data_IF_751348784301
#
_entry.id   IF_751348784301
#
_cell.length_a   1.000
_cell.length_b   1.000
_cell.length_c   1.000
_cell.angle_alpha   90.00
_cell.angle_beta   90.00
_cell.angle_gamma   90.00
#
_symmetry.space_group_name_H-M   'P 1'
#
loop_
_entity.id
_entity.type
_entity.pdbx_description
1 polymer ?
#
# COMPACT_ATOMS: atom_id res chain seq x y z
N UNK A 1 -10.70 30.40 11.31
CA UNK A 1 -10.03 29.09 10.84
C UNK A 1 -9.05 28.52 10.94
N UNK A 2 -7.86 29.58 10.80
CA UNK A 2 -6.49 28.60 10.82
C UNK A 2 -6.07 28.49 12.42
N UNK A 3 -6.64 29.19 13.31
CA UNK A 3 -6.02 28.88 14.88
C UNK A 3 -6.97 28.08 14.94
N UNK A 4 -8.07 27.70 14.68
CA UNK A 4 -8.82 26.58 15.26
C UNK A 4 -8.06 25.55 14.99
N UNK A 5 -7.82 24.99 13.37
CA UNK A 5 -7.12 24.05 12.64
C UNK A 5 -5.61 23.67 14.14
N UNK A 6 -5.38 24.79 14.30
CA UNK A 6 -3.85 25.06 14.98
C UNK A 6 -4.26 24.04 16.35
N UNK A 7 -5.58 24.91 17.01
CA UNK A 7 -5.96 24.48 18.64
C UNK A 7 -6.20 22.72 18.45
N UNK A 8 -7.37 22.38 17.40
CA UNK A 8 -7.92 21.46 17.04
C UNK A 8 -6.80 20.18 16.68
N UNK A 9 -5.57 20.42 15.84
CA UNK A 9 -4.33 19.69 15.49
C UNK A 9 -3.53 19.65 16.88
N UNK A 10 -3.58 20.83 17.58
CA UNK A 10 -2.74 20.58 18.71
C UNK A 10 -3.42 19.21 20.25
N UNK A 11 -4.53 20.10 20.40
CA UNK A 11 -5.47 18.76 21.11
C UNK A 11 -5.32 17.12 20.12
N UNK A 12 -5.33 17.19 18.83
CA UNK A 12 -5.15 15.56 18.36
C UNK A 12 -3.73 15.49 18.89
N UNK A 13 -2.91 15.52 18.83
CA UNK A 13 -1.25 15.81 19.23
C UNK A 13 -1.47 15.34 21.01
N UNK A 14 -1.45 16.36 21.34
CA UNK A 14 -2.30 15.61 23.03
C UNK A 14 -3.47 14.93 23.18
N UNK A 15 -4.23 14.20 22.55
CA UNK A 15 -5.11 13.05 22.78
C UNK A 15 -3.72 12.08 22.52
N UNK A 16 -2.94 12.02 21.56
CA UNK A 16 -2.46 10.75 21.01
C UNK A 16 -1.88 10.37 21.94
N UNK A 17 -0.77 11.68 22.50
CA UNK A 17 0.12 11.18 23.52
C UNK A 17 -0.03 10.52 24.67
N UNK A 18 -1.36 11.10 25.12
CA UNK A 18 -2.08 10.86 26.33
C UNK A 18 -3.03 10.00 25.90
N UNK A 19 -2.99 9.05 24.90
CA UNK A 19 -3.78 7.67 24.71
C UNK A 19 -5.20 7.88 24.90
N UNK A 20 -5.94 9.17 25.09
CA UNK A 20 -7.32 10.15 25.56
C UNK A 20 -8.65 9.37 24.75
N UNK A 21 -9.37 8.90 24.92
CA UNK A 21 -10.58 8.35 24.47
C UNK A 21 -11.17 9.87 23.45
N UNK A 22 -10.82 11.38 23.91
CA UNK A 22 -10.99 12.04 22.84
C UNK A 22 -10.48 12.01 21.47
N UNK A 23 -8.99 11.48 20.93
CA UNK A 23 -8.44 11.31 19.85
C UNK A 23 -9.32 11.22 18.79
N UNK A 24 -9.90 10.04 18.91
CA UNK A 24 -11.43 9.98 17.44
C UNK A 24 -12.16 11.35 17.40
N UNK A 25 -12.47 11.86 18.67
CA UNK A 25 -13.21 13.04 18.06
C UNK A 25 -12.06 14.35 17.45
N UNK A 26 -11.14 14.63 18.18
CA UNK A 26 -10.12 15.42 17.58
C UNK A 26 -9.53 15.35 16.13
N UNK A 27 -9.69 13.60 15.81
CA UNK A 27 -8.71 13.63 14.63
C UNK A 27 -9.97 14.16 13.65
N UNK A 28 -11.64 13.88 13.42
CA UNK A 28 -12.62 14.15 13.13
C UNK A 28 -12.55 15.62 12.85
N UNK A 29 -12.40 16.47 14.07
CA UNK A 29 -11.62 17.84 13.47
C UNK A 29 -11.07 18.37 13.04
N UNK A 30 -9.78 18.15 12.84
CA UNK A 30 -8.96 17.93 12.00
C UNK A 30 -9.20 17.86 10.15
N UNK A 31 -10.12 16.39 10.46
CA UNK A 31 -10.22 16.17 9.10
C UNK A 31 -11.28 17.49 8.24
N UNK A 32 -12.33 17.48 9.57
CA UNK A 32 -13.25 18.76 9.20
C UNK A 32 -12.45 20.16 8.48
N UNK A 33 -11.48 20.63 9.28
CA UNK A 33 -10.79 22.06 9.25
C UNK A 33 -9.64 21.80 8.02
N UNK A 34 -9.05 20.70 7.93
CA UNK A 34 -7.95 20.75 7.18
C UNK A 34 -7.86 21.57 5.42
N UNK A 35 -9.29 21.30 4.59
CA UNK A 35 -9.21 21.75 3.69
C UNK A 35 -9.71 23.44 3.72
N UNK A 36 -9.57 23.65 4.74
CA UNK A 36 -10.21 25.10 4.92
C UNK A 36 -9.02 26.31 5.66
N UNK A 37 -7.93 25.60 5.07
CA UNK A 37 -7.00 25.86 6.19
C UNK A 37 -5.47 25.76 4.62
N UNK A 38 -4.62 27.12 4.87
CA UNK A 38 -3.70 27.09 3.27
C UNK A 38 -2.74 25.96 3.12
N UNK A 39 -2.53 25.33 2.69
CA UNK A 39 -1.18 24.06 2.25
C UNK A 39 -0.24 24.47 3.42
N UNK A 40 0.76 25.38 3.55
CA UNK A 40 1.47 25.75 4.22
C UNK A 40 1.43 24.97 5.93
N UNK A 41 -0.14 25.59 6.56
CA UNK A 41 -0.40 25.47 7.15
C UNK A 41 -0.66 23.61 7.68
N UNK A 42 -1.19 22.52 6.23
CA UNK A 42 -0.93 21.43 6.61
C UNK A 42 0.01 20.73 6.36
N UNK A 43 1.14 21.09 6.10
CA UNK A 43 2.88 21.22 5.80
C UNK A 43 3.54 20.96 7.29
N UNK A 44 3.27 22.21 7.51
CA UNK A 44 3.47 22.11 9.68
C UNK A 44 2.71 20.61 10.41
N UNK A 45 1.38 20.67 10.21
CA UNK A 45 0.55 19.75 10.62
C UNK A 45 1.63 18.46 10.35
N UNK A 46 1.54 18.25 9.51
CA UNK A 46 2.39 16.59 8.71
C UNK A 46 3.63 16.14 9.57
N UNK A 47 4.10 17.44 9.36
CA UNK A 47 5.54 17.63 10.37
C UNK A 47 5.46 17.18 11.80
N UNK A 48 4.63 17.52 12.37
CA UNK A 48 4.56 17.73 13.47
C UNK A 48 3.92 16.31 14.06
N UNK A 49 3.24 15.34 12.92
CA UNK A 49 3.12 14.05 13.34
C UNK A 49 3.96 13.03 13.22
N UNK A 50 5.33 13.08 13.00
CA UNK A 50 6.58 12.63 13.08
C UNK A 50 6.86 12.20 14.06
N UNK A 51 7.43 12.44 15.16
CA UNK A 51 7.71 12.04 16.36
C UNK A 51 6.41 11.53 17.33
N UNK A 52 5.39 12.04 17.09
CA UNK A 52 4.14 11.31 17.89
C UNK A 52 4.04 9.76 17.23
N UNK A 53 4.22 9.64 15.79
CA UNK A 53 4.23 8.43 14.96
C UNK A 53 4.89 7.32 15.88
N UNK A 54 6.34 8.12 15.95
CA UNK A 54 7.69 7.08 16.72
C UNK A 54 7.32 6.69 17.85
N UNK A 55 6.63 7.59 18.45
CA UNK A 55 6.31 7.42 19.92
C UNK A 55 5.22 6.54 20.52
N UNK A 56 4.13 6.76 19.63
CA UNK A 56 2.66 5.62 19.95
C UNK A 56 3.27 4.10 19.92
N UNK A 57 4.20 3.53 19.48
CA UNK A 57 4.41 2.30 19.81
C UNK A 57 3.63 1.24 20.64
N UNK A 58 3.33 1.92 21.90
CA UNK A 58 2.59 0.76 22.85
C UNK A 58 1.10 0.57 22.36
N UNK A 59 0.42 1.26 21.37
CA UNK A 59 -0.93 1.32 20.59
C UNK A 59 -1.10 1.48 19.38
N UNK A 60 -1.00 0.47 18.23
CA UNK A 60 -0.54 0.62 16.90
C UNK A 60 -1.82 1.48 16.50
N UNK A 61 -2.83 1.14 17.13
CA UNK A 61 -4.00 1.59 16.44
C UNK A 61 -4.14 3.43 16.27
N UNK A 62 -3.58 3.79 17.57
CA UNK A 62 -3.63 5.21 17.29
C UNK A 62 -2.52 5.58 16.05
N UNK A 63 -1.24 5.28 16.22
CA UNK A 63 0.27 5.18 14.95
C UNK A 63 -0.67 5.10 13.62
N UNK A 64 -1.38 4.31 12.98
CA UNK A 64 -2.04 3.96 12.40
C UNK A 64 -3.33 4.64 11.97
N UNK A 65 -3.69 5.18 13.09
CA UNK A 65 -5.02 5.99 11.95
C UNK A 65 -3.97 7.91 12.08
N UNK A 66 -2.97 8.15 13.03
CA UNK A 66 -2.51 8.87 12.21
C UNK A 66 -1.65 9.29 11.03
N UNK A 67 -1.12 7.47 10.59
CA UNK A 67 -0.50 7.65 9.43
C UNK A 67 -1.46 7.60 7.92
N UNK A 68 -2.87 7.61 8.63
CA UNK A 68 -4.23 7.42 7.65
C UNK A 68 -4.49 9.24 7.29
N UNK A 69 -4.52 9.70 8.62
CA UNK A 69 -4.32 10.96 8.58
C UNK A 69 -3.43 11.77 7.72
N UNK A 70 -1.89 11.65 8.06
CA UNK A 70 -0.81 11.92 6.83
C UNK A 70 -1.09 11.77 5.49
N UNK A 71 -1.61 10.38 5.15
CA UNK A 71 -1.98 10.31 3.60
C UNK A 71 -3.31 10.67 3.21
N UNK A 72 -4.28 11.27 3.99
CA UNK A 72 -5.27 11.93 3.41
C UNK A 72 -5.23 13.35 3.13
N UNK A 73 -4.31 14.19 4.12
CA UNK A 73 -3.36 15.12 4.15
C UNK A 73 -2.69 15.55 2.27
N UNK A 74 -2.24 14.41 2.27
CA UNK A 74 -1.35 13.93 0.66
C UNK A 74 -2.09 14.09 -0.82
N UNK A 75 -2.97 13.78 -0.37
CA UNK A 75 -4.04 13.14 -1.06
C UNK A 75 -5.36 14.78 -1.25
N UNK A 76 -5.18 15.16 -0.32
CA UNK A 76 -5.14 16.78 -0.75
C UNK A 76 -4.08 18.05 -1.01
N UNK A 77 -3.57 17.77 -1.77
CA UNK A 77 -2.31 18.25 -2.03
C UNK A 77 -1.30 18.78 -1.34
N UNK A 78 -0.83 18.18 -0.27
CA UNK A 78 -0.25 18.20 0.59
C UNK A 78 1.46 17.44 0.81
N UNK A 79 2.48 18.20 0.26
CA UNK A 79 3.65 17.73 0.39
C UNK A 79 4.08 16.36 1.51
N UNK A 80 4.08 15.35 1.76
CA UNK A 80 4.54 14.16 2.55
C UNK A 80 5.31 14.50 2.68
N UNK A 81 6.34 14.85 2.62
CA UNK A 81 8.03 15.11 3.54
C UNK A 81 8.34 14.17 4.21
N UNK A 82 8.42 14.57 5.24
CA UNK A 82 9.40 13.36 6.35
C UNK A 82 8.51 12.53 6.98
N UNK A 83 7.08 13.14 6.75
CA UNK A 83 5.73 12.19 7.74
C UNK A 83 5.66 10.72 6.55
N UNK A 84 5.90 11.50 4.99
CA UNK A 84 5.99 10.55 3.99
C UNK A 84 6.74 9.09 4.31
N UNK A 85 8.16 9.17 4.74
CA UNK A 85 9.30 8.23 5.15
C UNK A 85 8.67 7.39 6.27
N UNK A 86 8.60 8.51 7.32
CA UNK A 86 7.81 7.64 8.85
C UNK A 86 6.58 6.46 8.24
N UNK A 87 5.43 7.29 7.78
CA UNK A 87 4.28 6.09 7.43
C UNK A 87 4.82 4.91 6.26
N UNK A 88 5.80 5.13 5.77
CA UNK A 88 6.72 4.04 5.38
C UNK A 88 7.71 2.70 5.79
N UNK A 89 8.37 3.74 6.99
CA UNK A 89 8.95 2.89 8.29
C UNK A 89 8.07 2.05 9.36
N UNK A 90 6.71 2.56 9.44
CA UNK A 90 5.96 2.16 10.37
C UNK A 90 5.00 1.14 9.51
N UNK A 91 4.67 1.37 8.06
CA UNK A 91 4.09 0.10 7.44
C UNK A 91 5.09 -0.87 7.43
N UNK A 92 6.43 -0.91 7.17
CA UNK A 92 7.89 -2.00 6.86
C UNK A 92 7.47 -2.66 8.63
N UNK A 93 7.81 -1.75 9.96
CA UNK A 93 7.69 -2.03 11.13
C UNK A 93 6.19 -3.27 11.28
N UNK A 94 5.17 -2.79 11.43
CA UNK A 94 3.80 -3.60 11.04
C UNK A 94 3.51 -4.48 10.09
N UNK A 95 4.07 -4.37 9.17
CA UNK A 95 3.87 -5.16 7.70
C UNK A 95 4.70 -6.68 8.11
N UNK A 96 5.88 -6.50 8.41
CA UNK A 96 6.51 -7.38 9.40
C UNK A 96 5.79 -8.52 10.24
N UNK A 97 5.27 -7.65 11.14
CA UNK A 97 4.40 -8.39 12.33
C UNK A 97 3.24 -9.33 11.61
N UNK A 98 2.93 -8.17 10.39
CA UNK A 98 1.27 -8.86 9.92
C UNK A 98 1.40 -9.77 9.20
N UNK A 99 3.02 -9.88 8.25
CA UNK A 99 3.34 -11.16 7.53
C UNK A 99 3.53 -12.30 8.65
N UNK A 100 4.22 -12.01 9.58
CA UNK A 100 4.10 -13.32 10.57
C UNK A 100 2.91 -13.68 10.94
N UNK A 101 1.91 -12.88 11.48
CA UNK A 101 0.77 -13.09 11.65
C UNK A 101 0.19 -14.46 10.06
N UNK A 102 0.26 -14.11 9.28
CA UNK A 102 -0.46 -14.68 7.73
C UNK A 102 0.51 -16.03 7.81
N UNK A 103 1.63 -16.39 7.83
CA UNK A 103 2.09 -17.28 8.12
C UNK A 103 1.75 -18.38 9.44
N UNK A 104 1.62 -17.52 10.80
CA UNK A 104 1.08 -18.45 11.38
C UNK A 104 -0.41 -18.99 11.51
N UNK A 105 -1.21 -18.12 10.74
CA UNK A 105 -2.55 -18.33 10.09
C UNK A 105 -2.93 -20.24 9.38
N UNK A 106 -1.68 -19.60 8.11
CA UNK A 106 -1.32 -20.49 7.52
C UNK A 106 -0.83 -21.92 8.09
N UNK A 107 -0.20 -22.09 9.32
CA UNK A 107 0.16 -23.32 9.80
C UNK A 107 -1.00 -24.01 10.58
N UNK A 108 -2.09 -23.28 10.89
CA UNK A 108 -3.28 -23.34 11.52
C UNK A 108 -4.50 -24.38 10.55
N UNK A 109 -3.80 -24.18 9.47
CA UNK A 109 -4.70 -25.05 7.98
C UNK A 109 -6.04 -24.49 7.99
N UNK A 110 -6.38 -23.36 8.27
CA UNK A 110 -7.48 -22.27 8.23
C UNK A 110 -7.20 -21.82 6.61
N UNK A 111 -8.16 -21.74 5.83
CA UNK A 111 -8.48 -20.98 4.72
C UNK A 111 -7.97 -19.74 4.68
N UNK A 112 -8.51 -18.69 3.88
CA UNK A 112 -8.30 -17.12 3.62
C UNK A 112 -8.73 -16.80 4.90
N UNK A 113 -7.45 -16.24 6.05
CA UNK A 113 -7.63 -15.00 7.48
C UNK A 113 -8.88 -14.19 7.39
N UNK A 114 -9.52 -14.19 8.63
CA UNK A 114 -9.73 -12.85 8.43
C UNK A 114 -9.64 -11.51 8.17
N UNK A 115 -10.44 -10.69 8.07
CA UNK A 115 -10.35 -9.43 7.44
C UNK A 115 -9.72 -8.85 9.03
N UNK A 116 -8.89 -7.76 8.83
CA UNK A 116 -7.82 -6.84 9.65
C UNK A 116 -8.66 -6.62 10.86
N UNK A 117 -10.01 -6.02 10.52
CA UNK A 117 -10.96 -5.39 11.47
C UNK A 117 -12.09 -6.11 12.07
N UNK A 118 -11.91 -7.33 11.46
CA UNK A 118 -13.06 -8.58 11.90
C UNK A 118 -12.43 -9.84 12.60
N UNK A 119 -10.97 -9.69 12.90
CA UNK A 119 -11.15 -10.90 13.67
C UNK A 119 -11.14 -10.55 15.43
N UNK A 120 -11.69 -12.01 15.41
CA UNK A 120 -12.39 -12.66 16.63
C UNK A 120 -11.64 -13.04 17.91
N UNK A 121 -12.05 -12.73 19.47
CA UNK A 121 -10.96 -13.49 19.88
C UNK A 121 -10.39 -15.15 19.98
N UNK A 122 -11.51 -15.58 18.99
CA UNK A 122 -11.06 -17.16 19.00
C UNK A 122 -10.12 -17.10 18.39
N UNK A 123 -10.15 -16.18 16.75
CA UNK A 123 -9.31 -16.76 15.71
C UNK A 123 -7.93 -15.83 16.24
N UNK A 124 -7.65 -15.32 17.16
CA UNK A 124 -6.55 -14.70 18.06
C UNK A 124 -6.22 -16.06 18.62
N UNK A 125 -6.94 -16.93 19.64
CA UNK A 125 -6.59 -17.71 20.23
C UNK A 125 -6.10 -18.75 19.26
N UNK A 126 -6.60 -18.93 18.14
CA UNK A 126 -5.85 -20.01 17.40
C UNK A 126 -4.52 -20.18 16.96
N UNK A 127 -4.10 -18.52 16.34
CA UNK A 127 -2.94 -18.19 16.20
C UNK A 127 -1.98 -17.75 17.23
N UNK A 128 -2.68 -17.99 18.70
CA UNK A 128 -1.53 -17.71 19.38
C UNK A 128 -0.89 -18.78 20.12
N UNK A 129 -1.41 -19.85 19.47
CA UNK A 129 -0.64 -21.47 19.68
C UNK A 129 0.82 -21.89 18.96
N UNK A 130 0.58 -20.88 17.89
CA UNK A 130 1.99 -20.95 17.27
C UNK A 130 2.75 -19.89 17.03
N UNK A 131 2.15 -18.63 17.76
CA UNK A 131 3.00 -17.52 17.51
C UNK A 131 3.22 -17.53 19.41
N UNK A 132 3.21 -17.88 20.37
CA UNK A 132 3.99 -17.97 21.82
C UNK A 132 3.48 -16.23 21.79
N UNK A 133 5.00 -15.32 22.10
CA UNK A 133 5.12 -14.32 22.64
C UNK A 133 5.18 -13.24 21.91
N UNK A 134 4.99 -13.66 20.07
CA UNK A 134 5.42 -13.31 19.16
C UNK A 134 3.38 -12.93 19.29
N UNK A 135 2.78 -13.42 19.71
CA UNK A 135 0.81 -13.44 19.50
C UNK A 135 0.19 -11.96 19.49
N UNK A 136 0.74 -11.23 20.63
CA UNK A 136 0.14 -9.39 20.35
C UNK A 136 0.82 -8.88 19.57
N UNK A 137 1.98 -9.09 19.02
CA UNK A 137 2.51 -7.75 17.84
C UNK A 137 1.98 -8.75 16.66
N UNK A 138 2.12 -9.58 16.61
CA UNK A 138 2.00 -10.17 14.83
C UNK A 138 -0.16 -10.07 15.10
N UNK A 139 -0.63 -10.35 15.98
CA UNK A 139 -2.34 -9.93 15.86
C UNK A 139 -2.48 -8.39 15.75
N UNK A 140 -1.50 -7.68 16.51
CA UNK A 140 -1.24 -6.20 16.14
C UNK A 140 -1.19 -5.34 14.54
N UNK A 141 -0.12 -6.24 13.97
CA UNK A 141 0.56 -5.58 12.95
C UNK A 141 -1.04 -6.59 12.04
N UNK A 142 -1.33 -7.59 12.34
CA UNK A 142 -2.68 -7.74 10.93
C UNK A 142 -4.01 -6.32 11.39
N UNK A 143 -4.07 -6.08 12.20
CA UNK A 143 -5.20 -5.30 12.66
C UNK A 143 -4.83 -3.74 12.13
N UNK A 144 -3.53 -3.17 11.93
CA UNK A 144 -3.41 -2.21 11.18
C UNK A 144 -3.17 -1.90 10.03
N UNK A 145 -3.15 -3.58 9.44
CA UNK A 145 -1.72 -3.43 7.99
C UNK A 145 -2.91 -2.87 6.73
N UNK A 146 -4.12 -2.90 7.05
CA UNK A 146 -5.11 -2.30 6.45
C UNK A 146 -5.39 -0.48 5.65
N UNK A 147 -4.98 -0.37 7.05
CA UNK A 147 -5.15 1.17 7.65
C UNK A 147 -3.20 1.57 7.14
N UNK A 148 -2.25 1.13 6.63
CA UNK A 148 -0.97 1.20 6.54
C UNK A 148 -1.05 0.96 5.53
N UNK A 149 -1.93 0.00 4.87
CA UNK A 149 -1.64 0.31 2.97
C UNK A 149 -2.15 0.97 2.69
N UNK A 150 -3.86 1.80 2.94
CA UNK A 150 -4.19 2.91 2.48
C UNK A 150 -2.97 4.33 3.01
N UNK A 151 -2.36 4.60 3.79
CA UNK A 151 -1.63 5.58 4.29
C UNK A 151 -0.63 5.52 3.29
N UNK A 152 -0.18 4.53 3.18
CA UNK A 152 1.18 4.31 2.05
C UNK A 152 1.16 4.68 0.82
N UNK A 153 -0.33 4.06 0.11
CA UNK A 153 -1.02 4.17 -1.26
C UNK A 153 -0.85 5.32 -1.79
N UNK A 154 -1.02 6.04 -0.36
CA UNK A 154 -1.70 8.23 -0.42
C UNK A 154 0.17 8.80 -0.32
N UNK A 155 0.94 8.26 0.27
CA UNK A 155 2.10 9.47 0.48
C UNK A 155 3.14 8.54 -0.72
N UNK A 156 2.71 7.64 -1.52
CA UNK A 156 3.60 7.25 -2.06
C UNK A 156 3.27 7.77 -3.64
N UNK A 157 2.32 8.68 -3.28
CA UNK A 157 1.97 9.51 -4.58
C UNK A 157 3.13 10.65 -4.75
N UNK A 158 3.27 11.05 -3.93
CA UNK A 158 3.84 12.44 -3.58
C UNK A 158 5.46 12.09 -4.21
N UNK A 159 6.47 12.68 -5.42
CA UNK A 159 7.59 12.27 -5.41
C UNK A 159 8.62 12.17 -4.92
N UNK A 160 8.77 13.09 -4.12
CA UNK A 160 10.13 13.38 -2.94
C UNK A 160 10.12 11.99 -1.80
N UNK A 161 8.99 11.72 -1.93
CA UNK A 161 8.70 10.26 -0.68
C UNK A 161 9.32 9.49 -1.58
N UNK A 162 8.69 9.26 -2.92
CA UNK A 162 9.56 7.89 -4.20
C UNK A 162 11.42 8.37 -3.85
N UNK A 163 11.72 9.51 -4.31
CA UNK A 163 12.97 9.42 -4.43
C UNK A 163 13.78 9.48 -2.71
N UNK A 164 13.26 10.03 -1.74
CA UNK A 164 13.81 9.64 -0.69
C UNK A 164 13.93 8.32 -0.34
N UNK A 165 12.65 7.40 -0.63
CA UNK A 165 12.67 6.32 0.02
C UNK A 165 13.87 5.49 -1.12
N UNK A 166 14.57 5.39 -2.23
CA UNK A 166 15.59 5.27 -3.35
C UNK A 166 16.89 5.48 -2.46
N UNK A 167 16.93 6.52 -1.43
CA UNK A 167 18.33 6.64 -1.12
C UNK A 167 18.30 6.19 0.45
N UNK A 168 17.51 5.89 1.37
CA UNK A 168 17.29 5.12 2.31
C UNK A 168 18.72 4.54 2.37
N UNK A 169 19.69 4.68 3.65
CA UNK A 169 20.99 3.89 3.27
C UNK A 169 20.19 2.37 4.23
N UNK A 170 20.87 1.57 3.78
CA UNK A 170 20.90 -0.03 4.17
C UNK A 170 21.79 -0.43 5.33
N UNK A 171 22.29 -1.18 6.00
CA UNK A 171 23.90 -1.30 7.31
C UNK A 171 24.15 -2.53 5.92
N UNK A 172 25.56 -3.05 5.90
CA UNK A 172 25.89 -3.92 5.22
C UNK A 172 25.43 -5.30 4.76
N UNK A 173 24.47 -5.44 6.34
CA UNK A 173 23.99 -6.75 6.14
C UNK A 173 22.47 -6.84 6.44
N UNK A 174 22.13 -5.61 6.59
CA UNK A 174 20.91 -5.53 5.71
C UNK A 174 19.94 -5.70 4.33
N UNK A 175 18.61 -5.79 4.14
CA UNK A 175 17.94 -5.88 3.05
C UNK A 175 18.04 -4.30 2.94
N UNK A 176 18.32 -3.55 1.54
CA UNK A 176 17.94 -2.63 1.54
C UNK A 176 16.33 -2.06 1.64
N UNK A 177 15.92 -1.08 2.57
CA UNK A 177 14.81 -0.12 2.79
C UNK A 177 13.80 -1.08 1.73
N UNK A 178 13.89 -0.21 0.59
CA UNK A 178 12.94 -0.64 -0.88
C UNK A 178 12.52 -1.50 -0.99
N UNK A 179 13.46 -2.93 -1.29
CA UNK A 179 13.41 -4.32 -1.16
C UNK A 179 12.47 -4.76 -0.29
N UNK A 180 12.73 -4.50 0.76
CA UNK A 180 12.26 -4.65 2.44
C UNK A 180 10.50 -4.71 2.22
N UNK A 181 10.30 -3.09 1.88
CA UNK A 181 9.47 -2.61 1.57
C UNK A 181 8.23 -3.47 0.30
N UNK A 182 9.25 -3.46 -1.14
CA UNK A 182 8.69 -3.88 -1.84
C UNK A 182 8.53 -5.60 -1.50
N UNK A 183 8.93 -6.41 -0.76
CA UNK A 183 8.88 -7.65 -0.43
C UNK A 183 7.44 -8.04 0.95
N UNK A 184 7.43 -7.16 1.42
CA UNK A 184 6.45 -6.92 2.62
C UNK A 184 5.16 -6.47 2.09
N UNK A 185 4.96 -5.78 0.90
CA UNK A 185 3.89 -4.99 -0.14
C UNK A 185 3.36 -6.71 -0.43
N UNK A 186 4.37 -6.96 -1.27
CA UNK A 186 3.99 -7.97 -2.08
C UNK A 186 3.26 -9.11 -1.31
N UNK A 187 3.65 -9.36 -0.39
CA UNK A 187 3.46 -11.06 0.65
C UNK A 187 2.14 -10.47 1.40
N UNK A 188 1.95 -9.29 1.71
CA UNK A 188 0.11 -8.63 2.37
C UNK A 188 -0.71 -8.58 0.50
N UNK A 189 -0.23 -8.43 -0.02
CA UNK A 189 -1.63 -8.03 -1.12
C UNK A 189 -2.26 -9.36 -1.82
N UNK A 190 -1.79 -10.70 -1.68
CA UNK A 190 -2.59 -11.55 -1.46
C UNK A 190 -3.92 -11.39 -0.88
N UNK A 191 -4.52 -10.81 0.36
CA UNK A 191 -5.51 -10.62 1.34
C UNK A 191 -5.95 -9.63 1.19
N UNK A 192 -5.05 -8.31 1.45
CA UNK A 192 -5.28 -6.97 1.44
C UNK A 192 -5.25 -5.82 0.51
N UNK A 193 -6.23 -5.41 -0.76
CA UNK A 193 -6.15 -5.07 -1.69
C UNK A 193 -5.23 -3.87 -2.03
N UNK A 194 -5.25 -2.57 -1.19
CA UNK A 194 -4.07 -2.02 -0.83
C UNK A 194 -2.84 -1.59 -1.65
N UNK A 195 -2.31 -3.19 -0.61
CA UNK A 195 -0.64 -3.60 -0.61
C UNK A 195 -0.58 -3.99 -2.40
N UNK A 196 -1.27 -4.68 -3.36
CA UNK A 196 -1.22 -4.84 -4.34
C UNK A 196 -0.61 -3.64 -5.28
N UNK A 197 -1.60 -2.33 -4.98
CA UNK A 197 -1.04 -0.94 -5.94
C UNK A 197 0.25 -0.30 -4.89
N UNK A 198 0.74 -0.49 -3.73
CA UNK A 198 1.38 -0.27 -3.03
C UNK A 198 2.90 -1.09 -3.37
N UNK A 199 2.95 -1.93 -3.82
CA UNK A 199 3.62 -3.19 -4.69
C UNK A 199 3.88 -2.99 -5.70
N UNK A 200 3.05 -2.32 -6.20
CA UNK A 200 2.84 -1.66 -7.87
C UNK A 200 4.08 -0.50 -7.71
N UNK A 201 3.54 0.44 -7.33
CA UNK A 201 4.76 1.79 -7.38
C UNK A 201 5.72 1.28 -6.49
N UNK A 202 6.06 0.58 -5.41
CA UNK A 202 7.51 -0.04 -4.91
C UNK A 202 8.51 -0.08 -6.24
N UNK A 203 7.53 -1.62 -6.83
CA UNK A 203 8.35 -2.40 -7.95
C UNK A 203 8.96 -1.14 -9.18
N UNK A 204 8.07 -0.15 -9.19
CA UNK A 204 8.06 1.04 -10.55
C UNK A 204 9.92 2.04 -9.93
N UNK A 205 10.10 2.00 -8.27
CA UNK A 205 10.95 2.71 -7.98
C UNK A 205 12.39 1.73 -7.85
N UNK A 206 12.15 0.36 -8.13
CA UNK A 206 12.91 -0.94 -8.01
C UNK A 206 13.77 -0.53 -9.38
N UNK A 207 15.34 -0.04 -9.58
CA UNK A 207 16.39 -0.35 -10.83
C UNK A 207 15.91 -1.44 -11.50
N UNK A 208 16.04 -1.21 -12.69
CA UNK A 208 16.17 -2.52 -13.55
C UNK A 208 17.26 -3.30 -13.46
N UNK A 209 17.53 -4.22 -12.62
CA UNK A 209 18.10 -5.21 -12.43
C UNK A 209 18.04 -6.25 -13.38
N UNK A 210 17.36 -5.76 -14.62
CA UNK A 210 17.13 -6.71 -15.56
C UNK A 210 17.82 -6.15 -16.80
N UNK A 211 18.91 -5.24 -16.68
CA UNK A 211 20.05 -5.26 -18.20
C UNK A 211 20.66 -6.37 -18.06
N UNK A 212 20.59 -7.39 -18.36
CA UNK A 212 22.14 -8.20 -18.39
C UNK A 212 22.11 -8.41 -20.26
N UNK A 213 22.61 -7.16 -20.62
CA UNK A 213 23.09 -7.70 -22.34
C UNK A 213 23.29 -9.29 -22.43
N UNK A 214 22.23 -9.88 -22.79
CA UNK A 214 22.36 -11.17 -23.16
C UNK A 214 22.99 -11.23 -24.87
N UNK A 215 23.91 -11.59 -25.18
CA UNK A 215 24.56 -11.92 -26.06
C UNK A 215 25.18 -10.69 -27.33
N UNK A 216 26.55 -10.52 -27.26
CA UNK A 216 27.54 -9.87 -28.18
C UNK A 216 28.12 -11.27 -28.33
N UNK A 217 27.31 -11.37 -29.78
CA UNK A 217 27.89 -12.45 -30.70
C UNK A 217 27.95 -11.93 -32.28
N UNK A 218 28.70 -11.63 -32.64
CA UNK A 218 29.83 -11.40 -34.13
C UNK A 218 28.57 -11.45 -34.96
N UNK A 219 28.64 -10.33 -35.81
CA UNK A 219 28.20 -10.38 -37.52
C UNK A 219 29.19 -11.59 -37.62
N UNK A 220 28.88 -12.21 -38.84
CA UNK A 220 29.67 -12.78 -40.01
C UNK A 220 28.95 -12.79 -40.94
N UNK A 221 29.53 -12.65 -41.75
CA UNK A 221 29.13 -12.03 -43.35
C UNK A 221 28.93 -13.15 -44.16
N UNK A 222 27.87 -12.95 -44.68
CA UNK A 222 27.01 -13.08 -45.93
C UNK A 222 28.12 -13.71 -47.16
N UNK A 223 27.00 -14.60 -48.02
CA UNK A 223 27.49 -15.14 -49.55
C UNK A 223 25.76 -14.14 -49.83
N UNK A 224 25.59 -13.31 -50.64
CA UNK A 224 25.06 -13.26 -51.89
C UNK A 224 24.23 -14.84 -52.58
N UNK A 225 22.93 -14.70 -52.79
CA UNK A 225 21.85 -15.32 -53.60
C UNK A 225 21.22 -14.03 -54.65
N UNK A 226 21.38 -15.01 -55.96
CA UNK A 226 20.83 -14.00 -57.03
C UNK A 226 19.18 -13.36 -57.23
N UNK A 227 18.47 -12.79 -57.90
CA UNK A 227 17.72 -11.99 -57.84
C UNK A 227 16.48 -13.14 -58.21
N UNK A 228 15.13 -13.05 -57.75
CA UNK A 228 13.86 -13.78 -57.92
C UNK A 228 13.06 -12.86 -58.59
N UNK A 229 12.50 -13.30 -59.38
CA UNK A 229 11.59 -12.46 -60.19
C UNK A 229 10.38 -11.85 -59.26
N UNK A 230 9.04 -10.84 -59.53
CA UNK A 230 8.21 -10.68 -58.51
C UNK A 230 7.05 -10.97 -59.01
N UNK A 231 6.29 -12.32 -58.00
CA UNK A 231 5.02 -12.73 -57.95
C UNK A 231 3.89 -12.08 -57.54
N UNK A 232 2.63 -12.05 -57.66
CA UNK A 232 1.35 -11.05 -58.31
C UNK A 232 1.05 -10.56 -56.24
N UNK A 233 -0.21 -9.91 -56.26
CA UNK A 233 -0.26 -9.75 -55.16
C UNK A 233 -1.38 -10.52 -54.16
N UNK A 234 -1.27 -10.73 -53.23
CA UNK A 234 -2.18 -11.57 -52.35
C UNK A 234 -3.14 -10.61 -51.63
N UNK A 235 -4.54 -11.23 -51.75
CA UNK A 235 -5.99 -10.15 -51.13
C UNK A 235 -5.57 -10.17 -49.68
N UNK A 236 -6.44 -9.12 -49.38
CA UNK A 236 -6.25 -8.25 -48.08
C UNK A 236 -6.78 -9.34 -46.74
N UNK A 237 -6.64 -9.16 -45.66
CA UNK A 237 -7.06 -10.31 -44.23
C UNK A 237 -8.63 -9.94 -44.13
N UNK A 238 -8.94 -10.42 -43.72
CA UNK A 238 -10.31 -10.44 -43.31
C UNK A 238 -9.93 -10.05 -41.40
N UNK A 239 -10.83 -9.93 -40.50
CA UNK A 239 -10.86 -9.25 -39.12
C UNK A 239 -10.76 -10.78 -38.84
N UNK A 240 -9.32 -11.27 -38.01
CA UNK A 240 -10.15 -12.48 -36.70
C UNK A 240 -10.51 -12.38 -35.64
N UNK A 241 -11.03 -13.18 -35.12
CA UNK A 241 -12.51 -13.02 -34.14
C UNK A 241 -11.16 -13.61 -33.35
N UNK A 242 -11.12 -12.90 -32.00
CA UNK A 242 -10.17 -13.86 -31.21
C UNK A 242 -10.67 -15.59 -30.29
N UNK A 243 -9.54 -16.28 -30.71
CA UNK A 243 -10.17 -17.87 -30.68
C UNK A 243 -10.39 -17.76 -28.71
N UNK A 244 -11.98 -18.12 -28.54
CA UNK A 244 -12.34 -18.03 -27.60
C UNK A 244 -13.84 -17.39 -27.13
N UNK A 245 -14.19 -16.79 -28.26
CA UNK A 245 -15.43 -15.87 -28.17
C UNK A 245 -16.19 -16.53 -27.87
N UNK A 246 -16.54 -18.47 -28.51
CA UNK A 246 -17.67 -18.56 -27.93
C UNK A 246 -17.77 -19.90 -27.36
N UNK A 247 -16.90 -19.75 -25.79
CA UNK A 247 -16.74 -20.47 -25.06
C UNK A 247 -17.46 -20.41 -23.97
N UNK A 248 -18.14 -19.20 -23.99
CA UNK A 248 -18.74 -18.56 -22.57
C UNK A 248 -20.18 -18.77 -22.99
N UNK A 249 -20.61 -19.28 -22.03
CA UNK A 249 -22.38 -19.41 -22.19
C UNK A 249 -23.20 -17.98 -21.75
N UNK A 250 -24.09 -17.55 -22.44
CA UNK A 250 -24.52 -15.82 -22.15
C UNK A 250 -25.27 -16.22 -21.10
N UNK A 251 -24.82 -14.59 -20.48
CA UNK A 251 -25.04 -14.33 -18.65
C UNK A 251 -26.72 -14.28 -18.74
N UNK A 252 -27.12 -14.94 -17.71
CA UNK A 252 -28.81 -15.54 -16.97
C UNK A 252 -28.95 -13.14 -17.38
N UNK A 253 -30.44 -13.57 -17.61
CA UNK A 253 -31.05 -11.93 -17.95
C UNK A 253 -31.15 -11.51 -16.41
N UNK A 254 -31.04 -10.36 -16.07
CA UNK A 254 -30.63 -9.69 -15.00
C UNK A 254 -29.48 -9.50 -14.06
N UNK A 255 -28.50 -9.67 -15.10
CA UNK A 255 -26.96 -9.80 -14.55
C UNK A 255 -25.94 -8.14 -15.20
N UNK A 256 -27.01 -7.59 -16.12
CA UNK A 256 -26.30 -6.34 -16.42
C UNK A 256 -26.43 -4.89 -15.83
N UNK A 257 -28.06 -4.88 -14.92
CA UNK A 257 -27.79 -4.03 -13.96
C UNK A 257 -27.16 -3.83 -12.70
N UNK A 258 -25.72 -3.06 -13.14
CA UNK A 258 -24.77 -2.50 -12.16
C UNK A 258 -25.43 -1.78 -10.70
N UNK A 259 -26.18 -1.46 -11.59
CA UNK A 259 -27.03 0.11 -10.68
C UNK A 259 -27.95 -0.74 -9.22
N UNK A 260 -27.99 -1.63 -9.23
CA UNK A 260 -28.72 -1.80 -7.95
C UNK A 260 -28.00 -2.22 -6.69
N UNK A 261 -26.67 -2.74 -6.58
CA UNK A 261 -25.57 -2.90 -5.44
C UNK A 261 -24.92 -1.94 -4.97
N UNK A 262 -25.78 -0.46 -4.64
CA UNK A 262 -25.37 0.28 -3.97
C UNK A 262 -25.64 0.52 -2.36
N UNK A 263 -25.49 -0.11 -0.79
CA UNK A 263 -25.96 0.06 0.14
C UNK A 263 -26.73 1.51 0.08
N UNK A 264 -27.95 1.19 0.45
CA UNK A 264 -28.66 2.69 1.40
C UNK A 264 -28.76 2.27 2.52
N UNK A 265 -28.07 3.36 3.12
CA UNK A 265 -28.45 3.65 5.19
C UNK A 265 -28.82 4.88 5.05
N UNK A 266 -29.74 5.00 5.68
CA UNK A 266 -30.15 6.42 6.80
C UNK A 266 -29.63 5.83 7.98
#
# INVERSE_FOLDING_TARGET
MINEFRVAFQRLLDASVAQSPEFRSAMHEVFRLSPQVPQEERVFALEALVPVMRECEPIAGIAADLAVLAGALVEADTPAGQAGIEVMRQLAHYGKAADVFLQAWEQTGGGSPPPPMEVTAAEEQRVAASLNELARVATTGWWVAHRYGLAAKAVLTDADTRAALCTVPAAPQETAFLEELTHIAGRLSTEIAEYGEVHGLLRALAPDSAAVPENAAVPDHAPEEAPRTPEPPEPAPVPATPPGAGLLPPLPPGVSDSAGWAPQWK
#
